data_IF_233959961080
#
_entry.id   IF_233959961080
#
_cell.length_a   1.000
_cell.length_b   1.000
_cell.length_c   1.000
_cell.angle_alpha   90.00
_cell.angle_beta   90.00
_cell.angle_gamma   90.00
#
_symmetry.space_group_name_H-M   'P 1'
#
loop_
_entity.id
_entity.type
_entity.pdbx_description
1 polymer ?
#
# COMPACT_ATOMS: atom_id res chain seq x y z
N UNK A 1 12.05 8.16 19.24
CA UNK A 1 11.14 8.47 18.06
C UNK A 1 9.95 9.24 18.96
N UNK A 2 9.10 9.06 20.00
CA UNK A 2 7.79 10.02 20.59
C UNK A 2 7.56 11.43 20.56
N UNK A 3 8.98 11.71 21.02
CA UNK A 3 9.20 13.13 21.18
C UNK A 3 9.16 14.00 19.90
N UNK A 4 9.49 12.96 18.67
CA UNK A 4 9.77 14.02 17.22
C UNK A 4 8.42 13.34 16.34
N UNK A 5 7.82 12.24 16.81
CA UNK A 5 6.90 11.78 15.45
C UNK A 5 5.75 12.52 15.92
N UNK A 6 5.44 13.61 16.30
CA UNK A 6 4.45 14.35 15.73
C UNK A 6 4.89 15.60 15.07
N UNK A 7 5.75 16.30 14.75
CA UNK A 7 6.57 17.23 14.35
C UNK A 7 7.29 16.59 12.74
N UNK A 8 7.67 15.40 13.16
CA UNK A 8 8.07 14.33 11.71
C UNK A 8 6.96 14.48 10.67
N UNK A 9 5.99 14.21 11.36
CA UNK A 9 4.33 14.03 10.94
C UNK A 9 3.81 15.21 10.40
N UNK A 10 4.07 16.32 11.00
CA UNK A 10 3.50 17.98 10.44
C UNK A 10 4.11 18.00 9.36
N UNK A 11 5.90 18.01 9.55
CA UNK A 11 6.36 18.10 8.36
C UNK A 11 6.47 17.40 7.03
N UNK A 12 6.00 16.16 6.99
CA UNK A 12 5.98 15.08 6.45
C UNK A 12 4.42 15.58 5.26
N UNK A 13 3.79 16.01 5.95
CA UNK A 13 2.42 16.57 5.77
C UNK A 13 2.26 18.21 5.40
N UNK A 14 3.23 18.58 5.34
CA UNK A 14 3.59 20.13 4.77
C UNK A 14 4.28 19.76 3.31
N UNK A 15 5.31 18.66 3.44
CA UNK A 15 5.91 18.01 2.27
C UNK A 15 5.56 17.59 1.01
N UNK A 16 4.33 16.89 1.64
CA UNK A 16 3.42 16.04 0.80
C UNK A 16 2.16 16.15 1.00
N UNK A 17 1.32 17.10 0.90
CA UNK A 17 -0.10 17.75 1.24
C UNK A 17 -0.82 16.11 -0.06
N UNK A 18 -0.48 16.05 -1.06
CA UNK A 18 -0.99 15.98 -2.08
C UNK A 18 -0.48 13.96 -2.06
N UNK A 19 -0.18 13.62 -0.91
CA UNK A 19 0.15 12.24 -0.84
C UNK A 19 -1.12 10.88 -0.72
N UNK A 20 -1.06 10.90 -1.62
CA UNK A 20 -2.30 9.65 -1.91
C UNK A 20 -1.76 7.97 -2.69
N UNK A 21 -2.90 7.32 -2.11
CA UNK A 21 -2.93 6.33 -3.18
C UNK A 21 -2.33 6.09 -4.76
N UNK A 22 -0.86 5.47 -5.07
CA UNK A 22 -0.88 5.69 -6.87
C UNK A 22 -1.47 4.76 -7.67
N UNK A 23 -2.46 3.70 -7.50
CA UNK A 23 -3.38 3.29 -7.93
C UNK A 23 -4.47 4.15 -8.81
N UNK A 24 -4.91 3.86 -9.87
CA UNK A 24 -6.21 4.64 -10.02
C UNK A 24 -7.02 3.28 -10.23
N UNK A 25 -8.49 4.16 -9.59
CA UNK A 25 -9.02 2.97 -8.90
C UNK A 25 -10.41 4.20 -9.32
N UNK A 26 -11.79 3.42 -9.33
CA UNK A 26 -12.66 4.23 -9.35
C UNK A 26 -14.22 3.60 -8.30
N UNK A 27 -13.83 2.05 -7.57
CA UNK A 27 -15.00 2.02 -6.52
C UNK A 27 -13.46 0.68 -5.94
N UNK A 28 -14.28 0.08 -4.67
CA UNK A 28 -13.36 -0.84 -3.73
C UNK A 28 -12.81 -2.21 -4.33
N UNK A 29 -13.41 -2.13 -5.69
CA UNK A 29 -13.58 -3.66 -6.13
C UNK A 29 -12.00 -3.39 -7.36
N UNK A 30 -12.21 -2.40 -8.17
CA UNK A 30 -10.68 -2.01 -8.72
C UNK A 30 -10.10 -1.76 -7.75
N UNK A 31 -9.87 -1.04 -6.73
CA UNK A 31 -8.75 -0.93 -5.53
C UNK A 31 -8.47 -2.29 -5.58
N UNK A 32 -9.16 -3.19 -4.70
CA UNK A 32 -8.50 -4.49 -3.92
C UNK A 32 -7.80 -5.17 -5.27
N UNK A 33 -8.22 -5.57 -6.74
CA UNK A 33 -7.61 -6.04 -7.89
C UNK A 33 -6.73 -5.04 -8.24
N UNK A 34 -6.49 -3.86 -7.96
CA UNK A 34 -5.21 -2.95 -8.76
C UNK A 34 -4.02 -3.11 -7.89
N UNK A 35 -4.83 -3.24 -6.39
CA UNK A 35 -3.21 -3.39 -4.78
C UNK A 35 -3.31 -5.25 -5.35
N UNK A 36 -3.26 -6.25 -5.58
CA UNK A 36 -3.38 -7.63 -5.77
C UNK A 36 -2.30 -7.84 -6.95
N UNK A 37 -2.53 -6.52 -7.97
CA UNK A 37 -1.30 -6.64 -9.41
C UNK A 37 -0.70 -5.69 -8.79
N UNK A 38 -0.46 -5.18 -7.79
CA UNK A 38 1.06 -4.09 -7.63
C UNK A 38 1.67 -5.15 -6.68
N UNK A 39 1.80 -6.38 -6.61
CA UNK A 39 2.44 -7.50 -5.56
C UNK A 39 3.60 -7.37 -6.60
N UNK A 40 4.93 -7.31 -6.05
CA UNK A 40 6.18 -7.37 -6.66
C UNK A 40 6.16 -7.08 -8.13
N UNK A 41 5.07 -5.69 -8.18
CA UNK A 41 5.16 -4.77 -9.67
C UNK A 41 4.90 -3.42 -9.26
N UNK A 42 5.54 -2.40 -10.42
CA UNK A 42 5.12 -0.78 -10.32
C UNK A 42 3.53 -0.56 -10.49
N UNK A 43 3.63 0.25 -9.63
CA UNK A 43 2.20 1.23 -9.85
C UNK A 43 1.78 1.39 -11.04
N UNK A 44 2.82 2.20 -11.90
CA UNK A 44 2.72 2.82 -12.87
C UNK A 44 2.38 1.67 -14.04
N UNK A 45 2.93 0.14 -13.70
CA UNK A 45 2.48 -0.67 -15.04
C UNK A 45 1.12 -0.74 -14.59
N UNK A 46 0.76 -1.12 -13.32
CA UNK A 46 -0.64 -1.62 -12.78
C UNK A 46 -1.66 -0.23 -13.81
N UNK A 47 -1.26 0.99 -13.68
CA UNK A 47 -2.10 1.88 -13.85
C UNK A 47 -2.61 1.80 -15.47
N UNK A 48 -1.15 0.79 -16.04
CA UNK A 48 -1.07 0.81 -17.49
C UNK A 48 -2.06 -0.42 -17.78
N UNK A 49 -2.52 -1.27 -17.21
CA UNK A 49 -3.03 -2.67 -17.60
C UNK A 49 -4.59 -2.39 -17.22
N UNK A 50 -4.90 -1.90 -16.38
CA UNK A 50 -5.92 -1.81 -14.93
C UNK A 50 -7.27 -1.64 -16.39
N UNK A 51 -7.15 -0.53 -16.70
CA UNK A 51 -8.18 0.27 -17.90
C UNK A 51 -8.72 -0.99 -18.81
N UNK A 52 -7.72 -1.66 -19.37
CA UNK A 52 -8.82 -3.09 -20.25
C UNK A 52 -9.16 -4.04 -19.56
N UNK A 53 -8.33 -4.21 -18.10
CA UNK A 53 -8.87 -5.41 -17.31
C UNK A 53 -10.49 -4.83 -16.85
N UNK A 54 -10.73 -3.56 -16.45
CA UNK A 54 -12.10 -3.24 -15.86
C UNK A 54 -12.77 -2.94 -16.59
N UNK A 55 -12.54 -2.24 -18.10
CA UNK A 55 -12.98 -2.76 -19.32
C UNK A 55 -14.14 -3.41 -19.19
N UNK A 56 -12.98 -5.16 -19.63
CA UNK A 56 -13.50 -6.63 -19.51
C UNK A 56 -14.57 -6.81 -18.20
N UNK A 57 -13.73 -6.86 -17.36
CA UNK A 57 -14.12 -6.86 -16.22
C UNK A 57 -14.63 -6.12 -14.94
N UNK A 58 -16.08 -5.41 -14.90
CA UNK A 58 -15.86 -4.41 -14.45
C UNK A 58 -16.55 -4.44 -12.78
N UNK A 59 -16.72 -5.33 -12.31
CA UNK A 59 -17.46 -5.59 -11.75
C UNK A 59 -16.66 -7.20 -10.74
N UNK A 60 -16.99 -7.56 -9.97
CA UNK A 60 -16.97 -8.95 -9.17
C UNK A 60 -17.30 -10.32 -9.97
N UNK A 61 -18.63 -9.78 -10.46
CA UNK A 61 -19.58 -10.94 -10.88
C UNK A 61 -19.31 -10.96 -12.62
N UNK A 62 -18.62 -10.29 -13.02
CA UNK A 62 -18.00 -10.20 -14.58
C UNK A 62 -16.94 -11.22 -14.77
N UNK A 63 -16.23 -10.75 -13.14
CA UNK A 63 -14.79 -11.89 -13.20
C UNK A 63 -14.95 -13.01 -12.60
N UNK A 64 -16.14 -13.29 -11.68
CA UNK A 64 -16.46 -14.41 -11.25
C UNK A 64 -17.20 -15.47 -12.25
N UNK A 65 -17.59 -15.11 -13.39
CA UNK A 65 -17.91 -15.90 -14.35
C UNK A 65 -17.36 -16.42 -15.35
N UNK A 66 -15.96 -16.09 -15.10
CA UNK A 66 -15.08 -16.82 -16.07
C UNK A 66 -13.57 -17.39 -15.55
N UNK A 67 -12.94 -18.17 -16.47
CA UNK A 67 -12.00 -18.82 -16.32
C UNK A 67 -10.42 -18.04 -15.64
N UNK A 68 -10.01 -18.41 -15.23
CA UNK A 68 -8.46 -17.76 -15.04
C UNK A 68 -7.40 -17.18 -16.50
N UNK A 69 -7.89 -18.17 -17.03
CA UNK A 69 -7.01 -17.96 -18.45
C UNK A 69 -7.32 -16.99 -19.73
N UNK A 70 -9.09 -16.35 -19.31
CA UNK A 70 -9.37 -15.36 -19.57
C UNK A 70 -8.80 -14.18 -19.00
N UNK A 71 -8.92 -14.09 -18.07
CA UNK A 71 -7.89 -12.84 -17.40
C UNK A 71 -6.34 -12.50 -17.44
N UNK A 72 -5.76 -13.79 -18.05
CA UNK A 72 -4.82 -13.91 -17.88
C UNK A 72 -4.08 -12.41 -18.95
N UNK A 73 -4.60 -12.42 -20.16
CA UNK A 73 -3.92 -11.74 -20.76
C UNK A 73 -3.82 -9.86 -20.86
N UNK A 74 -5.08 -9.54 -19.96
CA UNK A 74 -4.86 -8.41 -19.44
C UNK A 74 -3.61 -8.10 -18.14
N UNK A 75 -3.36 -9.53 -17.91
CA UNK A 75 -2.83 -9.05 -16.40
C UNK A 75 -1.34 -9.80 -16.78
N UNK A 76 -0.96 -10.07 -17.99
CA UNK A 76 0.47 -10.75 -18.29
C UNK A 76 1.42 -9.60 -17.68
N UNK A 77 1.62 -8.83 -18.04
CA UNK A 77 2.95 -7.91 -17.72
C UNK A 77 3.30 -7.52 -16.65
N UNK A 78 2.30 -7.82 -15.58
CA UNK A 78 2.26 -7.73 -14.16
C UNK A 78 3.00 -8.54 -13.26
N UNK A 79 3.41 -9.57 -14.06
CA UNK A 79 3.97 -10.46 -13.67
C UNK A 79 3.80 -11.43 -12.82
N UNK A 80 3.75 -12.64 -12.43
CA UNK A 80 3.26 -13.73 -11.52
C UNK A 80 1.55 -13.93 -12.28
N UNK A 81 1.29 -13.74 -13.69
CA UNK A 81 -0.07 -13.35 -13.97
C UNK A 81 -0.45 -14.13 -14.59
N UNK A 82 -0.47 -15.63 -13.84
CA UNK A 82 -1.57 -16.86 -13.92
C UNK A 82 -1.70 -16.92 -12.10
N UNK A 83 -0.70 -17.07 -11.09
CA UNK A 83 -1.40 -16.63 -10.10
C UNK A 83 -2.16 -15.50 -9.74
N UNK A 84 -1.54 -14.31 -10.09
CA UNK A 84 -2.65 -12.87 -9.64
C UNK A 84 -3.99 -13.48 -10.78
N UNK A 85 -4.23 -13.95 -11.82
CA UNK A 85 -5.41 -14.33 -12.43
C UNK A 85 -6.23 -15.09 -11.77
N UNK A 86 -5.65 -16.56 -11.52
CA UNK A 86 -6.42 -17.41 -10.61
C UNK A 86 -6.80 -16.38 -8.93
N UNK A 87 -6.16 -15.84 -8.23
CA UNK A 87 -6.94 -14.52 -7.33
C UNK A 87 -7.31 -13.96 -7.57
N UNK A 88 -7.74 -13.38 -8.66
CA UNK A 88 -8.50 -12.49 -9.09
C UNK A 88 -9.97 -12.92 -9.50
N UNK A 89 -10.23 -14.16 -10.02
CA UNK A 89 -11.46 -14.90 -10.62
C UNK A 89 -11.52 -15.35 -9.06
N UNK A 90 -10.74 -16.04 -7.95
CA UNK A 90 -10.99 -16.54 -6.88
C UNK A 90 -11.55 -15.78 -6.07
N UNK A 91 -11.01 -14.72 -6.06
CA UNK A 91 -11.67 -13.47 -4.88
C UNK A 91 -12.96 -12.68 -5.40
N UNK A 92 -12.93 -12.81 -6.81
CA UNK A 92 -14.15 -12.65 -7.17
C UNK A 92 -15.36 -13.40 -6.93
N UNK A 93 -15.51 -14.55 -6.93
CA UNK A 93 -16.18 -15.60 -6.70
C UNK A 93 -16.77 -15.61 -5.32
N UNK A 94 -15.82 -15.69 -4.12
CA UNK A 94 -16.25 -15.51 -2.76
C UNK A 94 -17.05 -13.97 -2.64
N UNK A 95 -16.18 -12.90 -3.30
CA UNK A 95 -17.61 -11.89 -3.13
C UNK A 95 -18.53 -11.85 -3.32
N UNK A 96 -18.57 -12.80 -4.76
CA UNK A 96 -20.20 -12.79 -5.36
C UNK A 96 -20.87 -13.58 -4.39
N UNK A 97 -20.32 -14.86 -3.75
CA UNK A 97 -21.11 -15.98 -2.72
C UNK A 97 -21.65 -15.53 -1.90
N UNK A 98 -20.58 -14.97 -0.66
CA UNK A 98 -20.96 -14.55 0.29
C UNK A 98 -21.02 -12.87 1.06
N UNK A 99 -20.64 -12.13 -0.27
CA UNK A 99 -20.99 -10.58 -0.12
C UNK A 99 -21.26 -9.73 -1.33
N UNK A 100 -22.35 -10.30 -1.77
CA UNK A 100 -23.38 -10.11 -2.92
C UNK A 100 -22.43 -9.05 -4.20
N UNK A 101 -21.39 -9.48 -4.25
CA UNK A 101 -20.01 -8.72 -5.68
C UNK A 101 -19.59 -7.43 -4.69
N UNK A 102 -19.97 -7.42 -3.09
CA UNK A 102 -19.59 -6.03 -2.22
C UNK A 102 -18.04 -6.24 -1.87
N UNK A 103 -17.30 -5.59 -1.94
CA UNK A 103 -15.78 -5.47 -0.95
C UNK A 103 -16.10 -5.35 0.53
N UNK A 104 -15.72 -6.60 1.34
CA UNK A 104 -16.16 -6.63 3.05
C UNK A 104 -15.30 -5.55 3.33
N UNK A 105 -15.67 -4.67 4.54
CA UNK A 105 -15.03 -3.95 5.25
C UNK A 105 -14.35 -4.26 6.60
N UNK A 106 -14.31 -5.48 6.52
CA UNK A 106 -13.25 -6.13 8.01
C UNK A 106 -11.61 -6.60 7.34
N UNK A 107 -11.09 -6.52 8.23
CA UNK A 107 -9.65 -6.88 8.03
C UNK A 107 -10.06 -8.60 7.68
N UNK A 108 -10.67 -9.47 8.64
CA UNK A 108 -10.75 -10.51 9.04
C UNK A 108 -11.60 -11.27 7.54
N UNK A 109 -12.50 -10.40 7.29
CA UNK A 109 -13.14 -11.11 5.96
C UNK A 109 -12.32 -11.14 4.81
N UNK A 110 -11.33 -9.81 4.38
CA UNK A 110 -10.83 -9.36 3.47
C UNK A 110 -9.66 -10.39 3.42
N UNK A 111 -8.74 -11.06 4.95
CA UNK A 111 -7.93 -11.69 4.78
C UNK A 111 -8.50 -13.35 3.92
N UNK A 112 -9.70 -13.80 3.96
CA UNK A 112 -10.21 -14.58 3.46
C UNK A 112 -9.83 -14.59 2.03
N UNK A 113 -10.12 -13.73 1.09
CA UNK A 113 -9.91 -13.98 -0.48
C UNK A 113 -8.52 -14.06 -0.52
N UNK A 114 -8.84 -14.92 -1.54
CA UNK A 114 -7.19 -15.52 -2.50
C UNK A 114 -6.55 -14.29 -2.84
N UNK A 115 -5.42 -14.30 -2.59
CA UNK A 115 -4.36 -13.32 -2.41
C UNK A 115 -4.45 -12.19 -2.28
N UNK A 116 -5.16 -11.89 -1.09
CA UNK A 116 -5.58 -10.58 -0.07
C UNK A 116 -4.12 -11.05 1.22
N UNK A 117 -3.50 -10.23 1.43
CA UNK A 117 -2.34 -10.29 2.11
C UNK A 117 -3.40 -8.66 3.30
N UNK A 118 -2.02 -9.13 4.66
CA UNK A 118 -2.95 -7.94 5.30
C UNK A 118 -2.55 -6.33 4.81
N UNK A 119 -1.24 -6.32 4.04
CA UNK A 119 -0.88 -5.22 3.64
C UNK A 119 -1.90 -4.94 2.44
N UNK A 120 -2.61 -5.77 1.35
CA UNK A 120 -3.50 -5.53 0.58
C UNK A 120 -4.68 -5.19 1.08
N UNK A 121 -5.33 -5.55 2.32
CA UNK A 121 -6.66 -5.34 3.21
C UNK A 121 -6.68 -3.91 3.93
N UNK A 122 -5.95 -3.78 4.15
CA UNK A 122 -5.04 -2.10 5.14
C UNK A 122 -5.44 -1.38 4.41
N UNK A 123 -4.79 -1.49 2.89
CA UNK A 123 -4.93 -0.35 1.49
C UNK A 123 -6.32 -0.42 0.85
N UNK A 124 -7.08 -1.38 1.46
CA UNK A 124 -8.55 -1.12 0.28
C UNK A 124 -9.16 -0.52 2.24
N UNK A 125 -8.88 -1.11 3.08
CA UNK A 125 -9.90 -0.79 4.33
C UNK A 125 -9.56 1.24 4.29
N UNK A 126 -8.25 1.13 4.45
CA UNK A 126 -8.14 2.98 4.38
C UNK A 126 -8.71 3.59 3.61
N UNK A 127 -8.18 3.43 2.01
CA UNK A 127 -8.54 4.55 0.65
C UNK A 127 -10.15 3.92 0.39
N UNK A 128 -10.88 3.22 0.52
CA UNK A 128 -12.08 3.16 -0.04
C UNK A 128 -13.24 3.24 1.62
N UNK A 129 -12.74 2.53 2.56
CA UNK A 129 -13.88 3.21 4.12
C UNK A 129 -13.18 3.97 4.67
N UNK A 130 -12.03 4.41 4.63
CA UNK A 130 -11.90 5.39 5.83
C UNK A 130 -11.48 4.32 6.91
N UNK A 131 -11.12 3.53 7.12
CA UNK A 131 -10.92 2.41 8.01
C UNK A 131 -9.06 2.52 8.14
N UNK A 132 -8.43 3.16 9.08
CA UNK A 132 -7.33 2.56 9.56
C UNK A 132 -7.15 1.44 10.20
N UNK A 133 -6.61 0.31 9.88
CA UNK A 133 -6.37 -1.17 10.28
C UNK A 133 -5.47 -0.82 11.11
N UNK A 134 -4.37 -0.08 10.53
CA UNK A 134 -3.42 -0.32 10.73
C UNK A 134 -2.37 0.74 10.12
N UNK A 135 -0.70 0.65 10.25
CA UNK A 135 0.08 1.47 9.54
C UNK A 135 0.63 0.39 8.09
N UNK A 136 0.81 0.59 7.16
CA UNK A 136 0.85 -0.25 6.45
C UNK A 136 2.75 0.19 6.09
N UNK A 137 3.50 -1.12 6.14
CA UNK A 137 4.63 -1.19 6.38
C UNK A 137 5.60 -1.84 5.21
N UNK A 138 5.52 -1.11 4.08
CA UNK A 138 6.68 -1.45 2.78
C UNK A 138 8.42 -1.49 2.84
N UNK A 139 8.75 -2.00 1.74
CA UNK A 139 10.18 -1.40 1.83
C UNK A 139 10.56 -0.01 1.94
N UNK A 140 9.61 0.78 1.41
CA UNK A 140 10.13 2.25 1.60
C UNK A 140 9.96 2.93 3.69
N UNK A 141 8.50 2.84 3.70
CA UNK A 141 8.05 2.37 5.32
C UNK A 141 9.21 1.84 6.16
N UNK A 142 9.47 0.47 6.04
CA UNK A 142 10.82 -0.58 6.82
C UNK A 142 12.29 0.37 6.75
N UNK A 143 12.67 0.84 5.72
CA UNK A 143 14.05 1.46 5.66
C UNK A 143 13.71 2.89 6.18
N UNK A 144 12.33 3.42 6.16
CA UNK A 144 12.70 5.18 6.99
C UNK A 144 12.30 4.78 8.40
N UNK A 145 11.69 3.77 9.13
CA UNK A 145 11.44 3.41 10.45
C UNK A 145 12.99 3.24 11.07
N UNK A 146 13.93 2.95 10.20
CA UNK A 146 15.33 2.17 10.64
C UNK A 146 15.69 3.37 10.84
N UNK A 147 16.14 4.42 9.83
CA UNK A 147 16.52 5.28 9.38
C UNK A 147 16.36 6.77 10.20
N UNK A 148 14.98 6.96 10.51
CA UNK A 148 14.35 8.47 11.48
C UNK A 148 14.69 7.38 12.62
N UNK A 149 14.96 6.09 13.07
CA UNK A 149 14.72 5.26 14.62
C UNK A 149 13.27 5.27 15.04
N UNK A 150 12.13 4.84 14.46
CA UNK A 150 10.69 4.74 14.82
C UNK A 150 10.80 3.72 15.77
N UNK A 151 11.35 2.51 14.45
CA UNK A 151 11.28 1.24 15.38
C UNK A 151 12.79 0.78 15.67
N UNK A 152 13.32 -0.20 16.07
CA UNK A 152 14.42 -1.15 16.05
C UNK A 152 14.30 -2.43 15.35
N UNK A 153 13.48 -2.33 15.10
CA UNK A 153 12.75 -3.66 14.52
C UNK A 153 12.89 -3.88 12.58
N UNK A 154 13.54 -4.82 12.09
CA UNK A 154 13.58 -5.32 10.67
C UNK A 154 11.86 -5.58 9.79
N UNK A 155 11.34 -6.75 10.87
CA UNK A 155 10.20 -7.37 10.17
C UNK A 155 9.35 -6.72 10.19
N UNK A 156 8.48 -6.13 8.79
CA UNK A 156 7.52 -5.35 8.81
C UNK A 156 5.99 -5.51 10.12
N UNK A 157 6.50 -6.98 10.53
CA UNK A 157 4.53 -7.16 11.04
C UNK A 157 4.91 -6.94 13.01
N UNK A 158 6.48 -6.51 13.23
CA UNK A 158 7.62 -5.94 14.09
C UNK A 158 7.37 -4.03 14.11
N UNK A 159 7.39 -3.87 13.11
CA UNK A 159 7.84 -2.11 13.09
C UNK A 159 6.23 -1.21 12.93
N UNK A 160 5.26 -2.10 12.41
CA UNK A 160 3.75 -1.49 12.21
C UNK A 160 3.50 -1.61 13.53
N UNK A 161 3.21 -2.49 14.65
CA UNK A 161 2.95 -2.35 15.96
C UNK A 161 3.60 -0.82 16.96
N UNK A 162 4.58 -0.86 16.56
CA UNK A 162 6.18 0.52 16.82
C UNK A 162 5.59 1.84 16.31
N UNK A 163 4.98 2.08 14.90
CA UNK A 163 4.81 2.80 14.34
C UNK A 163 3.14 3.27 14.88
N UNK A 164 2.42 2.85 15.16
CA UNK A 164 0.66 2.86 15.72
C UNK A 164 0.85 3.54 16.78
N UNK A 165 2.19 3.38 17.41
CA UNK A 165 2.13 3.65 19.25
C UNK A 165 2.66 5.51 18.72
N UNK A 166 2.90 6.03 17.96
CA UNK A 166 3.88 7.22 17.92
C UNK A 166 3.23 8.41 17.29
N UNK A 167 1.85 7.83 16.59
CA UNK A 167 0.46 8.87 16.37
C UNK A 167 -0.42 7.96 16.49
N UNK A 168 -1.73 9.02 16.32
CA UNK A 168 -3.00 8.59 16.65
C UNK A 168 -3.49 7.77 15.85
N UNK A 169 -4.38 6.92 15.78
CA UNK A 169 -5.03 5.90 14.62
C UNK A 169 -5.54 6.52 13.51
N UNK A 170 -6.20 7.62 13.32
CA UNK A 170 -6.73 8.70 12.15
C UNK A 170 -5.38 9.10 11.33
N UNK A 171 -3.78 8.96 11.72
CA UNK A 171 -2.77 9.29 11.09
C UNK A 171 -2.41 8.15 10.34
N UNK A 172 -2.56 6.52 10.54
CA UNK A 172 -1.96 5.75 10.28
C UNK A 172 -1.50 5.38 8.84
N UNK A 173 -2.69 5.63 8.43
CA UNK A 173 -2.42 5.74 6.63
C UNK A 173 -1.77 7.04 6.49
N UNK A 174 -1.58 8.19 6.94
CA UNK A 174 -0.87 9.49 6.23
C UNK A 174 0.38 9.38 6.80
N UNK A 175 0.66 8.30 7.91
CA UNK A 175 1.90 8.52 8.27
C UNK A 175 3.11 7.56 7.16
N UNK A 176 1.99 6.27 6.93
CA UNK A 176 2.25 5.29 6.10
C UNK A 176 2.86 6.15 4.22
N UNK A 177 1.91 6.33 3.65
CA UNK A 177 2.14 7.06 2.40
C UNK A 177 2.87 8.10 2.46
N UNK A 178 2.84 8.89 3.67
CA UNK A 178 4.01 10.18 3.26
C UNK A 178 5.32 9.64 3.28
N UNK A 179 5.68 8.60 4.01
CA UNK A 179 7.01 8.25 4.39
C UNK A 179 7.47 7.04 2.84
N UNK A 180 6.37 6.55 2.13
CA UNK A 180 6.14 6.38 0.81
C UNK A 180 7.02 7.56 0.39
N UNK A 181 6.00 8.29 0.06
CA UNK A 181 6.93 8.95 -1.14
C UNK A 181 7.80 10.06 -0.82
N UNK A 182 8.24 10.56 0.66
CA UNK A 182 9.59 10.65 1.03
C UNK A 182 10.79 9.47 0.60
N UNK A 183 10.16 8.54 1.13
CA UNK A 183 11.13 7.39 0.24
C UNK A 183 11.77 7.23 -1.01
N UNK A 184 10.66 7.87 -1.39
CA UNK A 184 11.01 7.73 -3.40
C UNK A 184 11.23 9.09 -3.89
N UNK A 185 11.20 10.00 -3.03
CA UNK A 185 11.84 11.34 -3.22
C UNK A 185 13.04 11.96 -2.93
N UNK A 186 13.75 11.73 -1.46
CA UNK A 186 14.68 11.70 -1.05
C UNK A 186 15.32 10.94 -0.41
N UNK A 187 14.60 9.88 0.32
CA UNK A 187 15.29 8.81 1.05
C UNK A 187 15.58 7.73 0.47
N UNK A 188 16.14 7.83 -0.73
CA UNK A 188 16.33 6.24 -1.53
C UNK A 188 17.37 5.68 -1.08
N UNK A 189 17.06 4.09 -1.32
CA UNK A 189 17.62 3.29 -1.30
C UNK A 189 19.43 3.14 -0.95
N UNK A 190 20.09 3.75 -2.10
CA UNK A 190 21.43 3.77 -2.47
C UNK A 190 22.00 4.95 -2.17
N UNK A 191 21.42 5.61 -2.41
CA UNK A 191 22.00 7.32 -2.67
C UNK A 191 21.01 7.99 -2.33
N UNK A 192 20.64 8.10 -0.34
CA UNK A 192 19.50 9.09 -0.15
C UNK A 192 19.99 10.78 -0.13
N UNK A 193 19.39 12.15 -0.59
CA UNK A 193 20.02 13.30 -0.19
C UNK A 193 19.66 14.03 1.21
N UNK A 194 20.99 13.25 2.12
CA UNK A 194 20.36 14.12 3.33
C UNK A 194 20.83 15.36 3.36
N UNK A 195 21.96 16.05 2.43
CA UNK A 195 22.15 16.95 2.28
C UNK A 195 21.20 17.95 2.23
N UNK A 196 19.92 17.84 1.64
CA UNK A 196 19.21 18.56 0.55
C UNK A 196 17.46 18.07 1.44
N UNK A 197 17.62 17.30 2.62
CA UNK A 197 16.38 16.48 2.66
C UNK A 197 15.74 17.74 4.15
N UNK A 198 14.52 18.07 3.92
CA UNK A 198 13.62 19.01 4.86
C UNK A 198 13.00 18.07 6.20
N UNK A 199 13.63 17.15 6.23
CA UNK A 199 13.81 16.43 7.98
C UNK A 199 15.15 16.08 8.19
N UNK A 200 16.20 16.69 8.08
CA UNK A 200 17.56 16.02 8.25
C UNK A 200 17.61 16.36 9.66
N UNK A 201 17.50 17.46 10.28
CA UNK A 201 17.37 17.88 11.84
C UNK A 201 16.63 17.00 12.77
N UNK A 202 15.36 16.22 12.01
CA UNK A 202 14.64 15.36 12.69
C UNK A 202 15.32 14.16 12.82
N UNK A 203 15.97 13.80 11.67
CA UNK A 203 16.94 12.35 11.35
C UNK A 203 17.82 12.15 11.91
N UNK A 204 18.12 10.99 12.66
CA UNK A 204 19.56 10.54 13.51
C UNK A 204 20.67 10.25 12.84
N UNK A 205 19.94 10.07 11.18
CA UNK A 205 21.38 9.72 10.09
C UNK A 205 21.65 10.96 9.71
N UNK A 206 21.00 12.25 9.46
CA UNK A 206 20.60 13.29 8.63
C UNK A 206 21.93 14.01 9.66
N UNK A 207 21.89 13.84 10.57
CA UNK A 207 23.20 15.26 11.30
C UNK A 207 23.98 14.56 11.32
N UNK A 208 24.72 13.08 10.26
CA UNK A 208 26.22 12.80 10.93
C UNK A 208 26.86 13.28 9.50
N UNK A 209 27.70 14.43 10.05
CA UNK A 209 28.82 14.82 9.07
C UNK A 209 28.82 13.34 7.96
N UNK A 210 28.91 13.58 6.69
CA UNK A 210 29.61 12.95 5.51
C UNK A 210 30.84 12.92 5.55
N UNK A 211 31.42 11.59 6.28
CA UNK A 211 32.48 11.18 6.08
C UNK A 211 33.12 10.57 4.54
#
# INVERSE_FOLDING_TARGET
ARRRAPELLARLGELYPEATCSLDWRNPYELLVATMLSAQCTDVRVNLVTPALFERFPDAAAAAAVEPGEVEPYVQSTGFFRNKAKAIVGASRLLVEHHGGNVPQTMEELLLLPGVARKTASVVLAWCFGINAGVTVDTHVSRLAQRLQLSRHREPRRIEPDLMKLVAQADWQNLSIRLIFHGRAVCTARKPRCGDCPIADLCPMGSRPSG
#
